data_IF_357187766671
#
_entry.id   IF_357187766671
#
_cell.length_a   1.000
_cell.length_b   1.000
_cell.length_c   1.000
_cell.angle_alpha   90.00
_cell.angle_beta   90.00
_cell.angle_gamma   90.00
#
_symmetry.space_group_name_H-M   'P 1'
#
loop_
_entity.id
_entity.type
_entity.pdbx_description
1 polymer ?
#
# COMPACT_ATOMS: atom_id res chain seq x y z
N UNK A 1 -10.70 13.82 11.00
CA UNK A 1 -9.78 13.97 11.97
C UNK A 1 -8.85 12.89 12.06
N UNK A 2 -7.43 13.20 11.24
CA UNK A 2 -6.63 12.26 10.88
C UNK A 2 -6.08 11.54 13.16
N UNK A 3 -6.52 10.21 13.53
CA UNK A 3 -6.14 9.58 14.19
C UNK A 3 -4.47 9.47 14.29
N UNK A 4 -4.00 9.84 15.35
CA UNK A 4 -2.66 10.43 15.38
C UNK A 4 -2.10 8.78 15.71
N UNK A 5 -2.08 7.79 14.30
CA UNK A 5 -0.67 6.95 14.10
C UNK A 5 0.41 6.97 14.02
N UNK A 6 1.07 6.30 15.39
CA UNK A 6 1.83 6.43 15.91
C UNK A 6 2.58 5.97 14.72
N UNK A 7 2.44 4.99 13.25
CA UNK A 7 3.14 4.11 12.72
C UNK A 7 3.90 5.17 11.71
N UNK A 8 3.17 6.24 11.58
CA UNK A 8 3.73 7.64 10.57
C UNK A 8 4.77 7.71 11.04
N UNK A 9 5.89 7.36 12.19
CA UNK A 9 7.20 7.60 12.28
C UNK A 9 8.06 6.50 11.44
N UNK A 10 7.45 5.78 10.80
CA UNK A 10 8.27 4.59 10.32
C UNK A 10 8.02 4.98 8.69
N UNK A 11 7.78 5.73 8.19
CA UNK A 11 7.47 6.17 6.59
C UNK A 11 8.51 7.12 6.35
N UNK A 12 9.55 6.44 5.48
CA UNK A 12 10.58 7.09 4.82
C UNK A 12 10.07 7.72 2.98
N UNK A 13 10.61 8.12 3.01
CA UNK A 13 11.32 8.53 0.97
C UNK A 13 11.44 7.53 0.79
N UNK A 14 10.55 6.57 -0.03
CA UNK A 14 10.86 5.74 -1.01
C UNK A 14 10.43 5.79 -2.26
N UNK A 15 10.97 5.07 -3.32
CA UNK A 15 11.03 5.18 -4.52
C UNK A 15 10.10 4.10 -4.62
N UNK A 16 9.24 4.39 -5.99
CA UNK A 16 8.27 2.87 -5.86
C UNK A 16 8.97 1.71 -7.20
N UNK A 17 8.76 0.76 -6.09
CA UNK A 17 9.48 -0.33 -7.32
C UNK A 17 9.17 -0.39 -8.41
N UNK A 18 7.53 -0.35 -8.59
CA UNK A 18 7.44 -0.98 -10.19
C UNK A 18 6.05 0.21 -10.81
N UNK A 19 5.54 0.76 -11.99
CA UNK A 19 4.81 1.18 -12.21
C UNK A 19 3.23 0.68 -11.59
N UNK A 20 3.03 -0.25 -11.66
CA UNK A 20 1.92 -1.01 -11.04
C UNK A 20 2.52 -2.38 -9.74
N UNK A 21 1.34 -3.25 -9.68
CA UNK A 21 1.42 -4.21 -8.76
C UNK A 21 2.52 -4.99 -9.17
N UNK A 22 3.50 -5.51 -8.49
CA UNK A 22 4.52 -6.59 -9.01
C UNK A 22 4.03 -7.83 -9.39
N UNK A 23 3.47 -8.51 -8.47
CA UNK A 23 3.19 -9.62 -8.51
C UNK A 23 1.81 -9.84 -9.40
N UNK A 24 1.04 -8.85 -9.84
CA UNK A 24 0.04 -8.98 -10.79
C UNK A 24 0.90 -8.85 -12.10
N UNK A 25 1.71 -7.89 -12.41
CA UNK A 25 2.44 -7.90 -13.28
C UNK A 25 3.18 -9.41 -13.60
N UNK A 26 3.80 -9.56 -12.79
CA UNK A 26 4.23 -11.30 -12.99
C UNK A 26 3.80 -12.47 -13.39
N UNK A 27 2.28 -12.77 -13.18
CA UNK A 27 1.68 -13.45 -13.41
C UNK A 27 0.24 -12.62 -14.63
N UNK A 28 0.24 -11.52 -15.01
CA UNK A 28 -0.49 -11.39 -15.81
C UNK A 28 -1.76 -10.84 -15.54
N UNK A 29 -2.23 -11.19 -14.07
CA UNK A 29 -3.36 -10.57 -14.25
C UNK A 29 -3.54 -8.67 -14.20
N UNK A 30 -4.84 -8.15 -13.41
CA UNK A 30 -5.31 -7.76 -13.16
C UNK A 30 -5.92 -6.95 -11.77
N UNK A 31 -5.59 -5.65 -12.10
CA UNK A 31 -5.88 -5.05 -10.71
C UNK A 31 -7.17 -3.50 -10.52
N UNK A 32 -7.84 -3.41 -9.67
CA UNK A 32 -8.16 -2.46 -9.48
C UNK A 32 -8.20 -1.50 -9.44
N UNK A 33 -7.22 -1.06 -8.07
CA UNK A 33 -6.42 0.16 -7.62
C UNK A 33 -4.91 -0.27 -6.74
N UNK A 34 -3.99 0.35 -6.71
CA UNK A 34 -3.01 0.12 -6.45
C UNK A 34 -2.38 0.82 -5.40
N UNK A 35 -1.64 0.24 -4.31
CA UNK A 35 -1.27 1.00 -2.96
C UNK A 35 -0.29 0.58 -2.73
N UNK A 36 0.61 1.93 -2.67
CA UNK A 36 1.83 2.34 -2.07
C UNK A 36 2.56 1.87 -0.94
N UNK A 37 3.23 1.28 -0.42
CA UNK A 37 3.78 0.80 0.92
C UNK A 37 5.25 2.21 1.22
N UNK A 38 4.40 3.00 2.12
CA UNK A 38 5.66 4.33 2.48
C UNK A 38 6.57 3.34 3.49
N UNK A 39 6.99 2.37 3.48
CA UNK A 39 8.22 2.14 4.01
C UNK A 39 9.28 1.05 3.37
N UNK A 40 8.84 0.32 2.96
CA UNK A 40 9.39 -0.02 1.53
C UNK A 40 9.79 0.29 -0.47
N UNK A 41 8.50 0.65 -0.38
CA UNK A 41 8.59 1.38 -2.11
C UNK A 41 7.60 0.47 -2.56
N UNK A 42 7.24 -0.45 -1.85
CA UNK A 42 6.81 -1.29 -3.01
C UNK A 42 5.24 -1.13 -3.01
N UNK A 43 4.73 -1.69 -4.19
CA UNK A 43 3.62 -1.66 -4.76
C UNK A 43 2.22 -2.74 -4.89
N UNK A 44 1.36 -2.80 -3.94
CA UNK A 44 0.31 -3.88 -4.05
C UNK A 44 -0.84 -3.53 -4.55
N UNK A 45 -1.46 -4.30 -5.28
CA UNK A 45 -3.12 -3.97 -5.45
C UNK A 45 -4.07 -4.08 -4.28
N UNK A 46 -4.83 -3.70 -4.25
CA UNK A 46 -5.80 -3.17 -2.87
C UNK A 46 -6.93 -4.33 -2.70
N UNK A 47 -7.60 -4.46 -1.55
CA UNK A 47 -7.96 -5.62 -0.88
C UNK A 47 -9.45 -5.82 -2.02
N UNK A 48 -9.82 -5.00 -2.99
CA UNK A 48 -10.83 -4.93 -4.24
C UNK A 48 -10.66 -5.96 -5.38
N UNK A 49 -8.80 -6.08 -5.00
CA UNK A 49 -8.20 -6.98 -6.17
C UNK A 49 -8.54 -7.97 -6.04
N UNK A 50 -8.81 -8.80 -7.13
CA UNK A 50 -8.24 -10.66 -7.04
C UNK A 50 -7.55 -10.84 -5.98
N UNK A 51 -6.23 -10.47 -6.05
CA UNK A 51 -5.18 -10.64 -5.99
C UNK A 51 -4.57 -10.71 -3.52
N UNK A 52 -5.06 -9.26 -3.60
CA UNK A 52 -5.02 -8.72 -2.74
C UNK A 52 -3.67 -8.35 -1.61
N UNK A 53 -2.71 -8.22 -2.89
CA UNK A 53 -1.43 -7.96 -2.47
C UNK A 53 -0.46 -7.15 -1.84
N UNK A 54 -1.35 -5.68 -1.31
CA UNK A 54 -1.33 -4.99 -0.40
C UNK A 54 -0.82 -5.83 1.02
N UNK A 55 -2.89 -6.33 1.42
CA UNK A 55 -2.74 -7.06 2.43
C UNK A 55 -1.80 -8.19 2.50
N UNK A 56 -1.82 -8.66 1.61
CA UNK A 56 -0.44 -10.21 1.88
C UNK A 56 0.58 -9.43 1.99
N UNK A 57 1.28 -8.49 1.43
CA UNK A 57 2.40 -7.42 1.84
C UNK A 57 2.63 -6.94 3.94
N UNK A 58 1.43 -6.73 3.82
CA UNK A 58 1.67 -6.05 5.14
C UNK A 58 1.90 -7.36 6.16
N UNK A 59 1.19 -8.31 5.84
CA UNK A 59 1.40 -10.02 6.34
C UNK A 59 2.45 -10.47 6.69
N UNK A 60 3.03 -10.60 4.99
CA UNK A 60 4.62 -10.78 5.34
C UNK A 60 5.90 -10.02 6.04
N UNK A 61 5.67 -9.09 5.59
CA UNK A 61 6.87 -7.21 6.25
C UNK A 61 6.20 -6.86 7.25
N UNK A 62 5.46 -6.89 7.69
CA UNK A 62 4.59 -6.12 9.01
C UNK A 62 4.74 -4.66 8.75
N UNK A 63 4.75 -4.07 7.61
CA UNK A 63 4.41 -2.76 7.33
C UNK A 63 3.15 -2.44 7.30
N UNK A 64 2.99 -1.15 8.06
CA UNK A 64 1.22 -0.98 8.35
C UNK A 64 0.62 0.28 7.63
N UNK A 65 1.45 1.20 6.97
CA UNK A 65 1.47 2.09 6.69
C UNK A 65 1.41 2.15 5.06
N UNK A 66 0.69 2.70 4.24
CA UNK A 66 0.49 2.26 2.73
C UNK A 66 -0.26 4.12 1.94
N UNK A 67 0.11 4.02 0.87
CA UNK A 67 -0.89 5.38 0.22
C UNK A 67 -1.42 4.81 -1.15
N UNK A 68 -2.24 5.64 -1.19
CA UNK A 68 -3.09 5.75 -2.77
C UNK A 68 -2.42 5.53 -3.98
N UNK A 69 -1.58 4.91 -5.03
CA UNK A 69 -0.87 5.16 -5.86
C UNK A 69 -1.99 5.85 -7.07
N UNK A 70 -2.85 5.65 -6.90
CA UNK A 70 -4.10 6.51 -8.55
C UNK A 70 -3.98 7.85 -8.10
N UNK A 71 -3.75 7.90 -9.56
CA UNK A 71 -3.49 9.58 -9.92
C UNK A 71 -4.61 10.46 -9.13
N UNK A 72 -4.23 11.50 -8.74
CA UNK A 72 -5.17 12.07 -7.79
C UNK A 72 -5.32 11.98 -6.43
N UNK A 73 -5.48 11.03 -6.11
CA UNK A 73 -5.39 10.23 -4.26
C UNK A 73 -3.96 10.65 -3.80
N UNK A 74 -4.34 11.01 -2.53
CA UNK A 74 -3.11 11.57 -1.98
C UNK A 74 -3.22 10.86 -0.59
N UNK A 75 -4.11 10.00 -0.36
CA UNK A 75 -4.52 9.46 1.14
C UNK A 75 -3.98 8.22 1.72
N UNK A 76 -3.70 8.08 2.76
CA UNK A 76 -2.93 7.00 3.83
C UNK A 76 -3.73 5.97 4.06
N UNK A 77 -2.94 5.21 5.04
CA UNK A 77 -4.19 4.17 5.39
C UNK A 77 -3.30 3.67 5.98
N UNK A 78 -3.71 3.61 7.36
CA UNK A 78 -2.59 1.97 8.34
C UNK A 78 -3.55 1.12 8.54
N UNK A 79 -3.16 -0.30 8.47
CA UNK A 79 -3.59 -1.36 8.72
C UNK A 79 -4.00 -2.09 10.27
N UNK A 80 -3.12 -1.30 10.95
CA UNK A 80 -3.56 -1.48 12.33
C UNK A 80 -4.32 -0.37 12.92
N UNK A 81 -4.23 0.44 12.51
CA UNK A 81 -5.17 1.50 13.50
C UNK A 81 -6.77 1.31 12.35
N UNK A 82 -6.63 0.73 11.14
CA UNK A 82 -7.58 0.43 10.44
C UNK A 82 -8.41 1.61 10.05
N UNK A 83 -7.47 3.09 10.03
CA UNK A 83 -7.71 4.53 9.97
C UNK A 83 -7.26 4.95 8.80
N UNK A 84 -7.82 6.48 8.46
CA UNK A 84 -6.82 7.19 7.01
C UNK A 84 -6.13 7.96 8.28
N UNK A 85 -4.56 8.20 7.24
CA UNK A 85 -3.81 9.29 7.91
C UNK A 85 -2.76 9.83 7.54
#
# INVERSE_FOLDING_TARGET
>A
MSTNCTHLNQVREVTSSAKGCEECLKTGDTWVHLRQCLICGHIGCCDSSKNKHATKHFHGTGHPIVKSFEPGEEWKWCYIDKTFV
#
